data_IF_108242586701
#
_entry.id   IF_108242586701
#
_cell.length_a   1.000
_cell.length_b   1.000
_cell.length_c   1.000
_cell.angle_alpha   90.00
_cell.angle_beta   90.00
_cell.angle_gamma   90.00
#
_symmetry.space_group_name_H-M   'P 1'
#
loop_
_entity.id
_entity.type
_entity.pdbx_description
1 polymer ?
#
# COMPACT_ATOMS: atom_id res chain seq x y z
N UNK A 1 3.50 7.34 17.09
CA UNK A 1 2.82 6.47 15.82
C UNK A 1 2.99 6.23 14.43
N UNK A 2 3.84 5.54 14.20
CA UNK A 2 3.98 5.60 12.68
C UNK A 2 3.16 4.93 11.78
N UNK A 3 2.39 5.52 11.02
CA UNK A 3 1.62 5.21 10.19
C UNK A 3 2.12 4.22 8.99
N UNK A 4 1.88 3.31 8.40
CA UNK A 4 2.11 2.55 7.15
C UNK A 4 1.07 2.75 6.45
N UNK A 5 1.35 4.32 5.18
CA UNK A 5 0.80 4.35 4.52
C UNK A 5 1.13 3.66 3.42
N UNK A 6 0.69 2.28 3.03
CA UNK A 6 0.65 1.71 1.61
C UNK A 6 -0.53 1.71 0.68
N UNK A 7 -0.01 3.07 0.16
CA UNK A 7 -1.06 3.26 -1.04
C UNK A 7 -0.38 1.89 -2.25
N UNK A 8 -1.47 0.99 -2.44
CA UNK A 8 -1.05 0.12 -3.42
C UNK A 8 -1.86 0.63 -4.76
N UNK A 9 -1.12 1.13 -5.86
CA UNK A 9 -1.33 1.52 -6.87
C UNK A 9 -2.16 0.26 -7.79
N UNK A 10 -2.70 -0.03 -7.98
CA UNK A 10 -3.06 -1.30 -9.07
C UNK A 10 -3.67 -0.72 -10.34
N UNK A 11 -2.65 -0.75 -11.43
CA UNK A 11 -2.80 -0.20 -12.97
C UNK A 11 -3.65 -0.82 -13.85
N UNK A 12 -5.20 -1.36 -13.49
CA UNK A 12 -5.75 -2.01 -14.87
C UNK A 12 -5.87 -1.76 -15.68
N UNK A 13 -5.33 -2.50 -16.82
CA UNK A 13 -5.27 -2.57 -18.21
C UNK A 13 -6.74 -3.00 -18.57
N UNK A 14 -7.90 -2.90 -19.58
CA UNK A 14 -8.86 -3.60 -19.95
C UNK A 14 -8.79 -4.37 -21.02
N UNK A 15 -8.92 -5.55 -21.66
CA UNK A 15 -8.94 -6.33 -22.56
C UNK A 15 -10.79 -5.98 -23.09
N UNK A 16 -10.36 -6.01 -24.25
CA UNK A 16 -12.16 -6.38 -25.37
C UNK A 16 -11.81 -7.60 -25.74
N UNK A 17 -13.15 -7.76 -25.55
CA UNK A 17 -13.71 -8.89 -26.58
C UNK A 17 -14.79 -9.05 -27.19
N UNK A 18 -14.95 -9.34 -28.24
CA UNK A 18 -16.50 -9.16 -29.65
C UNK A 18 -16.94 -9.66 -29.88
N UNK A 19 -18.45 -8.71 -29.23
CA UNK A 19 -19.95 -9.14 -30.31
C UNK A 19 -20.29 -10.17 -30.36
N UNK A 20 -21.89 -10.36 -30.30
CA UNK A 20 -22.72 -10.88 -30.32
C UNK A 20 -24.35 -11.30 -30.09
N UNK A 21 -25.32 -10.19 -30.72
CA UNK A 21 -26.78 -10.54 -30.64
C UNK A 21 -27.17 -9.91 -29.59
N UNK A 22 -28.84 -9.21 -30.16
CA UNK A 22 -29.26 -7.88 -29.80
C UNK A 22 -31.05 -8.68 -29.65
N UNK A 23 -31.55 -8.35 -27.89
CA UNK A 23 -32.78 -8.55 -27.82
C UNK A 23 -33.33 -6.87 -27.18
N UNK A 24 -34.14 -6.69 -27.85
CA UNK A 24 -34.95 -4.88 -27.68
C UNK A 24 -35.22 -5.17 -26.16
N UNK A 25 -34.41 -4.16 -25.13
CA UNK A 25 -34.55 -3.74 -23.99
C UNK A 25 -35.30 -2.40 -23.87
N UNK A 26 -36.15 -1.82 -23.35
CA UNK A 26 -37.28 -0.74 -22.52
C UNK A 26 -35.94 0.62 -21.90
N UNK A 27 -36.25 1.73 -22.65
CA UNK A 27 -35.08 2.62 -22.06
C UNK A 27 -35.25 2.51 -20.32
N UNK A 28 -34.27 1.87 -20.01
CA UNK A 28 -33.80 1.91 -18.45
C UNK A 28 -32.92 3.53 -18.45
N UNK A 29 -33.31 3.76 -17.77
CA UNK A 29 -33.25 4.87 -17.15
C UNK A 29 -31.59 4.65 -16.65
N UNK A 30 -30.59 5.89 -17.15
CA UNK A 30 -28.72 5.27 -16.50
C UNK A 30 -28.82 5.09 -15.54
N UNK A 31 -28.67 4.05 -14.98
CA UNK A 31 -28.27 3.42 -13.98
C UNK A 31 -27.27 4.49 -13.72
N UNK A 32 -27.32 5.70 -12.64
CA UNK A 32 -26.59 6.49 -11.91
C UNK A 32 -25.20 5.01 -11.23
N UNK A 33 -24.38 4.88 -11.49
CA UNK A 33 -23.10 3.98 -10.69
C UNK A 33 -22.63 5.20 -10.22
N UNK A 34 -23.33 5.08 -8.53
CA UNK A 34 -22.97 5.32 -7.05
C UNK A 34 -21.62 4.54 -7.27
N UNK A 35 -20.77 5.88 -7.25
CA UNK A 35 -19.79 5.67 -6.90
C UNK A 35 -19.83 5.27 -5.38
N UNK A 36 -19.62 3.98 -5.61
CA UNK A 36 -19.83 3.44 -4.15
C UNK A 36 -18.76 4.05 -3.16
N UNK A 37 -18.97 4.33 -2.12
CA UNK A 37 -18.07 4.92 -1.71
C UNK A 37 -16.60 4.03 -0.84
N UNK A 38 -15.48 4.57 -1.12
CA UNK A 38 -14.31 3.72 -0.67
C UNK A 38 -14.41 2.89 0.25
N UNK A 39 -14.26 2.12 0.30
CA UNK A 39 -14.08 1.40 1.46
C UNK A 39 -12.58 1.10 2.41
N UNK A 40 -12.67 1.12 3.53
CA UNK A 40 -10.75 1.16 4.29
C UNK A 40 -11.01 0.10 5.33
N UNK A 41 -9.63 -0.12 5.53
CA UNK A 41 -9.66 -1.57 6.49
C UNK A 41 -8.67 -0.93 7.61
N UNK A 42 -9.12 -0.92 8.63
CA UNK A 42 -8.21 -0.96 9.95
C UNK A 42 -8.22 -1.84 11.09
N UNK A 43 -6.94 -2.50 10.86
CA UNK A 43 -6.33 -3.18 11.58
C UNK A 43 -5.23 -3.25 13.02
N UNK A 44 -5.98 -4.04 13.80
CA UNK A 44 -4.54 -3.66 15.36
C UNK A 44 -3.61 -4.46 15.00
N UNK A 45 -2.33 -4.26 15.68
CA UNK A 45 -1.28 -5.24 15.54
C UNK A 45 -1.40 -7.16 15.99
N UNK A 46 -2.38 -6.84 17.02
CA UNK A 46 -2.95 -7.99 17.77
C UNK A 46 -3.54 -9.01 16.66
N UNK A 47 -4.53 -8.48 15.80
CA UNK A 47 -5.23 -9.08 14.50
C UNK A 47 -4.37 -9.51 13.41
N UNK A 48 -3.54 -8.21 13.20
CA UNK A 48 -2.31 -8.38 12.35
C UNK A 48 -1.38 -9.38 11.84
N UNK A 49 -1.17 -10.08 13.46
CA UNK A 49 -0.87 -11.10 13.57
C UNK A 49 -1.14 -12.35 13.14
N UNK A 50 -2.50 -12.49 13.65
CA UNK A 50 -3.12 -13.54 12.70
C UNK A 50 -3.38 -13.15 11.68
N UNK A 51 -4.24 -12.33 10.90
CA UNK A 51 -3.53 -12.12 9.48
C UNK A 51 -2.38 -12.65 8.76
N UNK A 52 -1.04 -12.53 9.41
CA UNK A 52 0.04 -12.61 8.29
C UNK A 52 0.74 -14.18 9.12
N UNK A 53 -0.51 -14.66 9.38
CA UNK A 53 -0.44 -16.42 9.48
C UNK A 53 -0.36 -16.96 8.31
N UNK A 54 0.55 -18.01 7.73
CA UNK A 54 0.62 -18.47 6.29
C UNK A 54 -0.68 -18.99 5.60
N UNK A 55 -1.62 -19.87 6.64
CA UNK A 55 -2.84 -20.08 6.52
C UNK A 55 -3.70 -18.48 6.08
N UNK A 56 -3.64 -17.33 6.51
CA UNK A 56 -4.32 -16.39 6.47
C UNK A 56 -4.43 -15.18 5.64
N UNK A 57 -2.87 -15.10 5.29
CA UNK A 57 -2.01 -13.94 4.64
C UNK A 57 -2.38 -14.13 2.93
N UNK A 58 -2.91 -14.66 2.30
CA UNK A 58 -3.57 -14.39 1.04
C UNK A 58 -4.59 -13.73 1.48
N UNK A 59 -5.75 -14.35 1.90
CA UNK A 59 -6.62 -13.77 1.88
C UNK A 59 -6.47 -12.12 2.90
N UNK A 60 -5.90 -11.86 3.56
CA UNK A 60 -5.49 -10.44 4.14
C UNK A 60 -5.20 -10.03 2.69
N UNK A 61 -4.42 -10.19 2.31
CA UNK A 61 -3.58 -9.05 0.71
C UNK A 61 -4.86 -9.29 -0.27
N UNK A 62 -5.69 -10.53 -0.35
CA UNK A 62 -6.79 -10.46 -1.19
C UNK A 62 -7.92 -8.92 -0.51
N UNK A 63 -8.14 -8.83 0.58
CA UNK A 63 -9.22 -7.96 1.24
C UNK A 63 -8.26 -6.65 1.16
N UNK A 64 -7.03 -6.38 1.54
CA UNK A 64 -6.08 -4.99 1.71
C UNK A 64 -6.52 -4.62 0.59
N UNK A 65 -6.16 -5.37 -1.27
CA UNK A 65 -6.15 -4.88 -2.17
C UNK A 65 -7.47 -4.32 -2.62
N UNK A 66 -8.74 -4.37 -2.24
CA UNK A 66 -10.09 -4.28 -2.37
C UNK A 66 -10.10 -2.61 -1.89
N UNK A 67 -9.63 -2.71 -1.02
CA UNK A 67 -9.12 -1.39 0.16
C UNK A 67 -8.62 -0.41 -0.84
N UNK A 68 -9.48 1.12 -0.55
CA UNK A 68 -8.94 2.51 -0.92
C UNK A 68 -8.05 2.56 -0.01
N UNK A 69 -7.93 2.37 1.60
CA UNK A 69 -6.83 2.62 2.27
C UNK A 69 -7.04 1.27 3.49
N UNK A 70 -5.51 0.85 3.86
CA UNK A 70 -5.21 0.15 5.04
C UNK A 70 -4.55 0.80 5.99
N UNK A 71 -4.92 0.85 7.25
CA UNK A 71 -4.99 1.18 8.34
C UNK A 71 -3.97 0.18 9.58
N UNK A 72 -3.05 -0.15 9.44
CA UNK A 72 -2.30 -0.85 10.07
C UNK A 72 -2.02 -0.04 11.76
N UNK A 73 -2.70 -0.41 13.34
CA UNK A 73 -2.02 0.39 14.29
C UNK A 73 -1.76 -0.47 15.31
N UNK A 74 -0.85 0.12 16.30
CA UNK A 74 -0.25 -0.49 17.57
C UNK A 74 0.61 -1.94 16.95
N UNK A 75 1.54 -1.74 15.52
CA UNK A 75 2.25 -2.66 15.09
C UNK A 75 3.67 -2.97 15.34
N UNK A 76 4.38 -4.15 15.73
CA UNK A 76 5.85 -4.02 15.58
C UNK A 76 6.30 -3.53 14.31
N UNK A 77 8.28 -3.35 14.63
CA UNK A 77 9.00 -3.19 13.61
C UNK A 77 9.02 -4.49 13.03
N UNK A 78 8.53 -5.25 13.73
CA UNK A 78 8.83 -6.75 12.37
C UNK A 78 7.49 -7.05 11.77
N UNK A 79 6.26 -6.47 12.21
CA UNK A 79 5.36 -6.56 11.26
C UNK A 79 4.90 -5.64 10.30
N UNK A 80 5.74 -4.56 10.43
CA UNK A 80 5.75 -3.34 9.28
C UNK A 80 6.47 -4.37 8.15
N UNK A 81 7.19 -4.59 8.72
CA UNK A 81 8.46 -5.75 7.07
C UNK A 81 7.34 -6.49 6.71
N UNK A 82 6.88 -7.16 7.39
CA UNK A 82 6.05 -8.58 6.68
C UNK A 82 4.75 -8.14 5.97
N UNK A 83 4.37 -6.88 6.42
CA UNK A 83 3.35 -6.50 5.64
C UNK A 83 3.90 -6.03 4.30
N UNK A 84 4.99 -5.49 4.47
CA UNK A 84 5.60 -5.06 2.85
C UNK A 84 6.22 -6.09 2.25
N UNK A 85 6.70 -7.20 2.99
CA UNK A 85 7.27 -8.11 1.89
C UNK A 85 6.06 -9.40 1.29
N UNK A 86 5.14 -9.04 2.42
CA UNK A 86 3.91 -10.01 1.68
C UNK A 86 3.35 -9.39 0.17
N UNK A 87 3.31 -7.84 0.61
CA UNK A 87 2.66 -7.38 -0.97
C UNK A 87 3.98 -7.30 -2.02
N UNK A 88 5.37 -7.22 -1.80
CA UNK A 88 6.65 -7.14 -2.49
C UNK A 88 6.62 -8.60 -2.66
N UNK A 89 6.32 -9.92 -2.53
CA UNK A 89 6.52 -11.04 -2.89
C UNK A 89 5.34 -11.40 -3.97
N UNK A 90 3.83 -10.97 -3.48
CA UNK A 90 2.98 -11.74 -4.56
C UNK A 90 1.97 -10.32 -5.21
N UNK A 91 2.55 -8.91 -4.99
CA UNK A 91 1.88 -8.50 -6.12
C UNK A 91 2.93 -7.63 -7.37
N UNK A 92 3.02 -7.57 -8.19
CA UNK A 92 3.70 -7.27 -9.03
C UNK A 92 4.14 -5.86 -9.59
N UNK A 93 4.58 -5.35 -8.44
CA UNK A 93 4.72 -3.82 -8.28
C UNK A 93 5.79 -3.45 -7.56
N UNK A 94 6.25 -2.36 -7.43
CA UNK A 94 7.14 -1.90 -7.28
C UNK A 94 6.79 -1.23 -5.70
N UNK A 95 7.19 -1.75 -4.67
CA UNK A 95 6.89 -1.46 -2.92
C UNK A 95 7.93 0.11 -2.58
N UNK A 96 7.46 1.23 -1.86
CA UNK A 96 7.87 2.17 -1.28
C UNK A 96 7.87 1.98 0.00
N UNK A 97 8.71 2.13 0.97
CA UNK A 97 8.55 2.25 2.33
C UNK A 97 8.93 4.10 2.70
N UNK A 98 8.36 4.59 3.60
CA UNK A 98 9.11 5.79 4.46
C UNK A 98 8.86 5.64 5.48
N UNK A 99 9.80 6.14 6.19
CA UNK A 99 10.32 6.05 8.03
C UNK A 99 11.07 7.24 8.67
N UNK A 100 11.04 7.73 9.98
CA UNK A 100 11.86 8.50 10.45
C UNK A 100 12.74 7.87 11.25
N UNK A 101 12.18 6.87 11.99
CA UNK A 101 13.05 6.18 13.31
C UNK A 101 13.02 4.99 12.88
N UNK A 102 14.18 4.10 14.37
CA UNK A 102 14.61 2.68 14.47
C UNK A 102 13.52 1.70 13.75
N UNK A 103 12.39 1.85 14.59
CA UNK A 103 11.16 1.57 14.17
C UNK A 103 10.93 1.05 12.99
N UNK A 104 11.19 1.99 11.56
CA UNK A 104 11.04 1.55 10.27
C UNK A 104 12.09 0.92 9.25
N UNK A 105 13.36 0.60 10.42
CA UNK A 105 14.85 0.59 9.69
C UNK A 105 14.19 -1.19 9.09
N UNK A 106 13.42 -2.08 9.44
CA UNK A 106 13.45 -3.13 8.72
C UNK A 106 12.06 -2.94 7.72
N UNK A 107 11.25 -2.08 7.70
CA UNK A 107 10.28 -1.97 6.74
C UNK A 107 10.91 -1.07 5.42
N UNK A 108 11.93 -0.18 5.89
CA UNK A 108 12.84 0.40 4.72
C UNK A 108 13.57 -0.36 3.85
N UNK A 109 14.33 -1.47 4.45
CA UNK A 109 15.31 -2.31 3.94
C UNK A 109 13.98 -3.13 3.24
N UNK A 110 13.10 -4.01 3.50
CA UNK A 110 12.15 -5.00 2.62
C UNK A 110 11.69 -4.27 1.66
N UNK A 111 11.40 -3.02 1.46
CA UNK A 111 10.93 -2.79 0.49
C UNK A 111 11.73 -3.05 -1.34
N UNK A 112 11.24 -2.32 -1.96
CA UNK A 112 12.24 -2.26 -3.25
C UNK A 112 13.02 -0.63 -3.47
N UNK A 113 12.33 0.04 -2.85
CA UNK A 113 12.54 1.54 -2.28
C UNK A 113 12.28 2.32 -1.01
N UNK A 114 13.67 2.34 -0.13
CA UNK A 114 13.36 2.47 0.94
C UNK A 114 14.05 4.61 1.35
N UNK A 115 13.17 5.19 2.07
CA UNK A 115 13.18 6.80 1.98
C UNK A 115 12.66 6.81 3.52
N UNK A 116 14.13 7.58 3.51
CA UNK A 116 14.11 8.21 5.23
C UNK A 116 14.30 9.23 5.17
N UNK A 117 13.17 10.13 5.95
CA UNK A 117 13.08 11.08 6.54
C UNK A 117 14.05 11.43 7.68
N UNK A 118 14.72 12.57 7.36
CA UNK A 118 14.97 13.42 8.58
C UNK A 118 14.10 14.21 9.62
N UNK A 119 14.25 13.16 10.83
CA UNK A 119 13.02 13.09 12.05
C UNK A 119 14.06 13.44 13.12
N UNK A 120 13.63 13.96 14.12
CA UNK A 120 14.18 14.13 15.49
C UNK A 120 14.67 12.39 16.06
N UNK A 121 13.90 11.44 16.07
CA UNK A 121 13.97 9.97 16.67
C UNK A 121 15.30 9.45 16.29
N UNK A 122 16.25 10.28 15.16
CA UNK A 122 17.50 9.84 15.04
C UNK A 122 17.82 9.62 13.70
N UNK A 123 19.11 9.42 13.51
CA UNK A 123 19.13 9.17 11.64
C UNK A 123 19.58 7.96 11.62
N UNK A 124 18.73 6.87 12.17
CA UNK A 124 18.84 5.18 11.74
C UNK A 124 18.03 5.01 10.43
N UNK A 125 16.72 5.68 10.94
CA UNK A 125 15.76 5.45 8.97
C UNK A 125 16.52 6.29 8.01
N UNK A 126 17.49 7.04 8.40
CA UNK A 126 18.33 7.76 7.10
C UNK A 126 19.32 7.33 5.87
N UNK A 127 19.93 6.35 7.34
CA UNK A 127 21.22 5.59 7.42
C UNK A 127 20.91 4.54 6.71
N UNK A 128 19.78 3.47 6.76
CA UNK A 128 18.90 2.53 6.14
C UNK A 128 18.68 2.94 4.93
N UNK A 129 18.13 3.77 4.81
CA UNK A 129 17.15 3.98 3.53
C UNK A 129 18.01 4.49 1.89
N UNK A 130 17.33 4.36 0.91
CA UNK A 130 18.02 4.79 -0.80
C UNK A 130 17.99 5.95 -0.98
N UNK A 131 16.94 6.67 -0.14
CA UNK A 131 16.86 8.22 -0.45
C UNK A 131 16.74 9.07 0.84
N UNK A 132 16.99 10.16 1.06
CA UNK A 132 16.83 10.48 2.49
C UNK A 132 16.43 11.98 2.19
N UNK A 133 15.00 12.54 2.39
CA UNK A 133 14.56 13.81 2.74
C UNK A 133 14.01 14.27 3.64
N UNK A 134 14.17 15.59 3.38
CA UNK A 134 14.03 16.69 4.89
C UNK A 134 12.28 16.44 5.29
N UNK A 135 11.29 15.92 4.74
CA UNK A 135 10.20 16.55 4.89
C UNK A 135 9.25 15.31 4.19
N UNK A 136 8.43 15.12 4.17
CA UNK A 136 6.88 13.98 3.91
C UNK A 136 6.63 14.92 2.24
N UNK A 137 6.67 16.13 2.61
CA UNK A 137 6.17 17.05 1.20
C UNK A 137 7.32 16.83 -0.23
N UNK A 138 8.56 16.47 -0.02
CA UNK A 138 9.29 16.64 -0.71
C UNK A 138 9.17 15.07 -1.85
N UNK A 139 8.50 14.07 -0.91
CA UNK A 139 8.48 12.82 -1.71
C UNK A 139 7.78 12.89 -2.90
N UNK A 140 6.75 13.87 -3.04
CA UNK A 140 5.87 14.33 -4.46
C UNK A 140 7.06 14.67 -5.69
N UNK A 141 8.05 15.38 -4.96
CA UNK A 141 8.91 15.79 -5.90
C UNK A 141 9.97 14.83 -6.17
N UNK A 142 9.91 14.29 -5.43
CA UNK A 142 11.04 12.85 -5.51
C UNK A 142 10.38 12.16 -7.02
N UNK A 143 9.39 11.58 -6.60
CA UNK A 143 8.57 10.36 -7.19
C UNK A 143 8.62 10.98 -8.69
N UNK A 144 7.64 12.13 -8.52
CA UNK A 144 7.15 12.43 -9.98
C UNK A 144 8.01 13.30 -10.93
N UNK A 145 8.98 13.77 -10.33
CA UNK A 145 10.09 14.66 -11.06
C UNK A 145 11.36 13.81 -11.34
N UNK A 146 11.91 13.16 -10.38
CA UNK A 146 13.27 12.52 -10.73
C UNK A 146 13.14 10.52 -10.86
N UNK A 147 11.74 10.14 -10.55
CA UNK A 147 11.01 8.92 -10.66
C UNK A 147 10.98 8.13 -12.38
N UNK A 148 10.86 9.28 -13.30
CA UNK A 148 10.58 8.42 -14.18
C UNK A 148 11.51 7.84 -15.26
#
# INVERSE_FOLDING_TARGET
MSSIGCNLLSSDTPSKSTGGRSVAKTPQSPAESRSDGGVALVINGDSLGFALDERLERLFLEIATMCMAVICCRVTPLQKAQVVDLVKRNKKAVTLSIGDGANDVSMIKTAHIGVGISGQEGMQAVLASDYSIGQFRYLERLLLVHGR
#
